data_IF_156575867595
#
_entry.id   IF_156575867595
#
_cell.length_a   1.000
_cell.length_b   1.000
_cell.length_c   1.000
_cell.angle_alpha   90.00
_cell.angle_beta   90.00
_cell.angle_gamma   90.00
#
_symmetry.space_group_name_H-M   'P 1'
#
loop_
_entity.id
_entity.type
_entity.pdbx_description
1 polymer ?
#
# COMPACT_ATOMS: atom_id res chain seq x y z
N UNK A 1 -23.18 -26.17 13.43
CA UNK A 1 -21.87 -25.78 11.87
C UNK A 1 -23.23 -24.82 10.54
N UNK A 2 -22.54 -24.05 10.69
CA UNK A 2 -22.94 -23.42 9.58
C UNK A 2 -22.45 -23.62 8.54
N UNK A 3 -24.02 -23.80 7.61
CA UNK A 3 -23.37 -24.28 6.01
C UNK A 3 -22.95 -22.83 5.48
N UNK A 4 -21.70 -23.45 4.79
CA UNK A 4 -21.73 -22.28 3.83
C UNK A 4 -22.19 -21.71 2.85
N UNK A 5 -22.53 -20.49 2.50
CA UNK A 5 -22.89 -19.86 1.41
C UNK A 5 -22.79 -20.44 -0.33
N UNK A 6 -23.62 -20.43 -1.20
CA UNK A 6 -23.13 -20.81 -2.18
C UNK A 6 -22.06 -20.33 -3.00
N UNK A 7 -21.83 -18.69 -2.94
CA UNK A 7 -20.67 -17.81 -3.28
C UNK A 7 -19.01 -18.48 -2.38
N UNK A 8 -19.38 -18.45 -1.26
CA UNK A 8 -18.23 -18.55 0.17
C UNK A 8 -17.37 -20.29 -0.69
N UNK A 9 -18.02 -20.99 -1.12
CA UNK A 9 -17.81 -22.39 -1.48
C UNK A 9 -16.80 -21.99 -2.73
N UNK A 10 -17.62 -21.56 -3.64
CA UNK A 10 -16.57 -21.39 -5.04
C UNK A 10 -15.77 -20.21 -4.37
N UNK A 11 -15.62 -19.35 -4.17
CA UNK A 11 -14.54 -18.41 -3.81
C UNK A 11 -13.26 -19.09 -3.11
N UNK A 12 -13.72 -20.09 -2.13
CA UNK A 12 -12.80 -21.16 -1.78
C UNK A 12 -12.23 -21.97 -2.60
N UNK A 13 -12.99 -22.53 -3.30
CA UNK A 13 -12.75 -23.28 -4.45
C UNK A 13 -11.57 -22.68 -5.45
N UNK A 14 -11.77 -21.33 -5.92
CA UNK A 14 -11.12 -20.75 -6.79
C UNK A 14 -9.87 -20.21 -5.90
N UNK A 15 -9.70 -19.87 -5.19
CA UNK A 15 -8.66 -19.29 -4.14
C UNK A 15 -7.42 -20.04 -4.80
N UNK A 16 -6.42 -18.95 -5.16
CA UNK A 16 -5.06 -19.74 -5.39
C UNK A 16 -4.89 -20.22 -7.13
N UNK A 17 -6.19 -20.43 -7.64
CA UNK A 17 -6.13 -21.18 -9.11
C UNK A 17 -5.02 -19.89 -9.74
N UNK A 18 -4.12 -20.14 -10.70
CA UNK A 18 -3.46 -19.64 -11.75
C UNK A 18 -3.64 -19.56 -12.95
N UNK A 19 -3.94 -18.36 -13.82
CA UNK A 19 -4.20 -18.91 -15.21
C UNK A 19 -2.95 -19.32 -16.25
N UNK A 20 -3.23 -19.98 -16.91
CA UNK A 20 -1.94 -20.89 -17.80
C UNK A 20 -1.75 -19.73 -18.20
N UNK A 21 -0.33 -19.52 -18.68
CA UNK A 21 0.50 -18.80 -19.63
C UNK A 21 0.01 -18.71 -21.11
N UNK A 22 -0.33 -19.84 -22.16
CA UNK A 22 -1.72 -19.65 -22.97
C UNK A 22 -2.62 -18.94 -23.00
N UNK A 23 -3.19 -18.91 -22.01
CA UNK A 23 -4.30 -18.37 -21.71
C UNK A 23 -4.17 -16.85 -21.35
N UNK A 24 -2.98 -16.28 -20.55
CA UNK A 24 -2.90 -15.05 -20.42
C UNK A 24 -2.32 -14.44 -21.93
N UNK A 25 -1.66 -15.14 -23.02
CA UNK A 25 -1.75 -14.55 -23.62
C UNK A 25 -3.07 -14.28 -25.36
N UNK A 26 -4.09 -15.27 -24.87
CA UNK A 26 -5.05 -15.14 -25.58
C UNK A 26 -5.93 -14.25 -25.13
N UNK A 27 -5.90 -13.83 -23.81
CA UNK A 27 -6.71 -12.29 -23.19
C UNK A 27 -5.93 -11.04 -23.61
N UNK A 28 -4.63 -11.21 -23.50
CA UNK A 28 -3.56 -10.19 -24.17
C UNK A 28 -4.00 -10.02 -25.93
N UNK A 29 -4.25 -10.81 -26.76
CA UNK A 29 -4.33 -10.31 -28.02
C UNK A 29 -5.51 -10.40 -28.16
N UNK A 30 -6.33 -10.78 -27.82
CA UNK A 30 -7.79 -10.32 -27.69
C UNK A 30 -8.10 -8.74 -27.31
N UNK A 31 -7.98 -8.27 -26.37
CA UNK A 31 -7.65 -6.78 -26.17
C UNK A 31 -6.49 -5.82 -27.07
N UNK A 32 -5.60 -6.19 -27.73
CA UNK A 32 -5.17 -5.72 -28.28
C UNK A 32 -5.64 -4.76 -29.22
N UNK A 33 -5.21 -3.67 -29.14
CA UNK A 33 -5.66 -2.88 -30.08
C UNK A 33 -7.30 -2.46 -29.85
N UNK A 34 -7.97 -2.72 -29.39
CA UNK A 34 -9.54 -2.07 -28.68
C UNK A 34 -9.20 -0.82 -28.30
N UNK A 35 -10.07 -0.10 -28.79
CA UNK A 35 -10.32 1.15 -28.57
C UNK A 35 -11.47 1.28 -28.32
N UNK A 36 -11.67 2.13 -27.18
CA UNK A 36 -12.58 2.40 -26.13
C UNK A 36 -14.00 3.49 -26.72
N UNK A 37 -15.39 3.01 -27.19
CA UNK A 37 -16.12 3.76 -27.29
C UNK A 37 -16.17 5.39 -26.91
N UNK A 38 -16.76 6.65 -26.91
CA UNK A 38 -17.06 7.55 -26.90
C UNK A 38 -17.71 7.98 -25.39
N UNK A 39 -18.90 7.08 -25.60
CA UNK A 39 -19.63 6.89 -24.23
C UNK A 39 -19.28 6.33 -23.32
N UNK A 40 -18.10 5.65 -23.31
CA UNK A 40 -17.60 4.62 -22.64
C UNK A 40 -16.39 5.90 -22.05
N UNK A 41 -15.68 6.08 -22.89
CA UNK A 41 -14.37 7.31 -22.60
C UNK A 41 -15.28 8.52 -21.62
N UNK A 42 -16.51 9.05 -22.09
CA UNK A 42 -17.48 9.88 -21.59
C UNK A 42 -17.73 9.04 -19.67
N UNK A 43 -18.38 7.92 -19.96
CA UNK A 43 -18.36 7.85 -18.14
C UNK A 43 -16.97 7.75 -17.94
N UNK A 44 -16.01 6.97 -17.85
CA UNK A 44 -14.98 7.07 -17.49
C UNK A 44 -14.46 8.48 -16.98
N UNK A 45 -14.57 9.72 -17.95
CA UNK A 45 -14.17 10.87 -17.74
C UNK A 45 -15.45 11.33 -16.18
N UNK A 46 -16.49 11.21 -16.58
CA UNK A 46 -17.55 12.20 -15.40
C UNK A 46 -17.28 10.89 -14.29
N UNK A 47 -16.76 9.79 -14.31
CA UNK A 47 -16.11 9.31 -12.54
C UNK A 47 -15.06 9.20 -12.20
N UNK A 48 -13.91 10.47 -12.78
CA UNK A 48 -13.09 10.86 -12.52
C UNK A 48 -12.95 11.92 -11.94
N UNK A 49 -13.87 12.93 -13.15
CA UNK A 49 -14.31 14.40 -12.47
C UNK A 49 -14.38 14.65 -11.25
N UNK A 50 -15.91 13.81 -10.37
CA UNK A 50 -16.70 13.95 -9.24
C UNK A 50 -15.67 13.11 -8.43
N UNK A 51 -14.54 12.59 -8.27
CA UNK A 51 -13.97 11.79 -7.62
C UNK A 51 -12.22 12.72 -7.44
N UNK A 52 -12.53 13.75 -6.83
CA UNK A 52 -11.36 15.05 -6.44
C UNK A 52 -10.14 13.42 -5.72
N UNK A 53 -9.23 12.94 -6.26
CA UNK A 53 -8.69 11.38 -6.09
C UNK A 53 -8.48 11.13 -4.52
N UNK A 54 -9.68 10.83 -3.60
CA UNK A 54 -9.91 9.98 -2.14
C UNK A 54 -9.97 9.22 -2.70
N UNK A 55 -8.85 8.23 -2.67
CA UNK A 55 -9.08 7.11 -2.53
C UNK A 55 -8.79 6.39 -0.83
N UNK A 56 -9.83 5.64 -0.81
CA UNK A 56 -10.35 5.38 0.47
C UNK A 56 -9.17 4.96 1.48
N UNK A 57 -8.49 5.45 2.16
CA UNK A 57 -7.45 4.61 2.77
C UNK A 57 -7.28 3.80 3.72
N UNK A 58 -8.57 4.31 4.10
CA UNK A 58 -9.90 3.17 4.74
C UNK A 58 -10.57 2.14 3.88
N UNK A 59 -10.05 1.48 3.46
CA UNK A 59 -10.74 0.26 2.93
C UNK A 59 -10.39 -1.09 3.97
N UNK A 60 -11.49 -1.92 4.30
CA UNK A 60 -11.58 -2.50 5.48
C UNK A 60 -10.81 -4.08 5.25
N UNK A 61 -9.97 -4.05 4.79
CA UNK A 61 -8.72 -4.94 3.96
C UNK A 61 -7.80 -4.77 4.09
N UNK A 62 -7.56 -3.28 3.90
CA UNK A 62 -5.87 -2.36 3.83
C UNK A 62 -6.19 -2.19 5.41
N UNK A 63 -5.33 -2.72 6.42
CA UNK A 63 -5.28 -2.62 7.75
C UNK A 63 -4.24 -0.97 8.21
N UNK A 64 -5.33 0.28 8.86
CA UNK A 64 -4.06 1.53 8.87
C UNK A 64 -2.96 1.52 9.74
N UNK A 65 -2.02 1.53 8.98
CA UNK A 65 -0.86 1.70 10.36
C UNK A 65 -1.27 2.88 10.99
N UNK A 66 -0.91 2.66 12.86
CA UNK A 66 -0.83 3.30 13.81
C UNK A 66 0.52 4.13 14.04
N UNK A 67 1.46 3.95 13.05
CA UNK A 67 3.17 4.51 13.39
C UNK A 67 2.37 5.80 12.94
N UNK A 68 2.21 6.40 13.44
CA UNK A 68 2.22 7.88 13.18
C UNK A 68 3.79 8.81 13.85
N UNK A 69 3.83 10.24 12.70
CA UNK A 69 4.99 10.91 13.21
C UNK A 69 5.01 11.73 14.19
N UNK A 70 3.55 12.00 15.23
CA UNK A 70 3.35 13.44 15.52
C UNK A 70 3.63 13.17 17.18
N UNK A 71 4.09 11.94 17.64
CA UNK A 71 4.57 11.99 18.73
C UNK A 71 6.42 12.24 19.41
N UNK A 72 6.66 12.04 17.67
CA UNK A 72 8.05 12.26 18.02
C UNK A 72 8.65 14.07 18.79
N UNK A 73 9.51 13.55 19.46
CA UNK A 73 10.03 15.55 20.25
C UNK A 73 11.70 15.50 19.53
N UNK A 74 11.64 16.69 19.72
CA UNK A 74 13.59 17.27 19.10
C UNK A 74 13.99 16.24 20.15
N UNK A 75 13.75 15.65 21.13
CA UNK A 75 15.11 14.84 22.27
C UNK A 75 14.88 13.44 21.29
N UNK A 76 13.42 12.81 20.89
CA UNK A 76 13.76 11.46 20.04
C UNK A 76 14.85 11.69 18.97
N UNK A 77 14.56 12.86 17.92
CA UNK A 77 14.83 13.10 17.06
C UNK A 77 16.61 13.08 17.14
N UNK A 78 16.95 13.20 18.07
CA UNK A 78 18.21 13.94 18.46
C UNK A 78 19.28 12.19 18.94
N UNK A 79 18.14 11.81 20.23
CA UNK A 79 18.49 9.98 20.09
C UNK A 79 18.58 9.23 18.58
N UNK A 80 17.44 9.20 18.07
CA UNK A 80 17.34 8.58 16.95
C UNK A 80 19.15 8.72 15.70
N UNK A 81 19.59 9.75 15.51
CA UNK A 81 20.75 10.22 14.43
C UNK A 81 21.71 10.10 15.33
N UNK A 82 21.68 10.09 16.68
CA UNK A 82 22.96 9.89 17.51
C UNK A 82 23.05 8.08 17.52
N UNK A 83 22.07 7.41 17.70
CA UNK A 83 22.36 5.60 17.61
C UNK A 83 22.65 5.60 16.56
N UNK A 84 21.81 5.92 15.19
CA UNK A 84 22.45 5.34 14.02
C UNK A 84 23.77 5.85 13.78
N UNK A 85 24.06 6.53 14.16
CA UNK A 85 25.48 7.19 13.98
C UNK A 85 26.79 6.49 14.79
N UNK A 86 26.29 6.06 15.67
CA UNK A 86 27.27 5.70 17.01
C UNK A 86 27.11 3.86 16.85
N UNK A 87 26.06 3.37 17.13
CA UNK A 87 25.73 1.79 16.87
C UNK A 87 26.14 1.13 15.50
N UNK A 88 27.52 0.12 15.44
CA UNK A 88 27.58 -0.80 14.39
C UNK A 88 26.38 -1.48 14.21
N UNK A 89 26.20 -1.20 13.29
CA UNK A 89 24.52 -2.36 12.68
C UNK A 89 23.38 -1.70 13.20
N UNK A 90 22.84 -0.58 13.82
CA UNK A 90 21.87 -0.21 14.09
C UNK A 90 20.67 -0.29 12.99
N UNK A 91 19.99 -0.83 12.41
CA UNK A 91 19.34 -1.25 11.49
C UNK A 91 17.96 0.25 11.13
N UNK A 92 17.61 1.04 10.41
CA UNK A 92 16.57 1.33 10.75
C UNK A 92 15.34 0.89 10.97
N UNK A 93 15.13 -0.37 10.75
CA UNK A 93 13.47 -1.40 11.03
C UNK A 93 13.42 -1.90 12.85
N UNK A 94 14.99 -1.60 13.16
CA UNK A 94 15.13 -1.66 14.79
C UNK A 94 14.70 -0.09 15.46
N UNK A 95 15.11 0.67 14.90
CA UNK A 95 14.75 2.27 15.49
C UNK A 95 13.58 2.43 15.13
N UNK A 96 12.89 1.82 14.00
CA UNK A 96 11.11 2.38 13.46
C UNK A 96 10.14 1.45 14.83
N UNK A 97 10.82 0.48 15.69
CA UNK A 97 9.92 -0.54 16.12
C UNK A 97 9.92 0.08 17.88
N UNK A 98 11.46 0.55 18.22
CA UNK A 98 11.41 1.45 19.55
C UNK A 98 11.18 2.81 19.55
N UNK A 99 10.51 3.29 18.62
CA UNK A 99 10.26 4.74 18.83
C UNK A 99 8.87 4.35 18.29
N UNK A 100 8.13 3.18 17.57
CA UNK A 100 6.51 2.85 17.04
C UNK A 100 6.38 4.24 16.13
N UNK A 101 7.62 4.47 15.15
CA UNK A 101 7.47 5.19 14.05
C UNK A 101 7.90 4.32 12.81
N UNK A 102 7.25 4.44 11.49
CA UNK A 102 7.29 3.85 9.70
C UNK A 102 9.01 4.00 9.89
N UNK A 103 9.36 3.08 9.20
CA UNK A 103 10.74 3.13 8.87
C UNK A 103 11.06 4.38 8.23
N UNK A 104 10.24 4.51 6.89
CA UNK A 104 10.50 5.97 6.21
C UNK A 104 10.69 6.86 7.24
N UNK A 105 9.72 7.28 8.32
CA UNK A 105 10.26 8.29 9.12
C UNK A 105 11.55 8.03 9.56
N UNK A 106 12.08 7.27 10.45
CA UNK A 106 13.16 7.14 10.53
C UNK A 106 14.35 7.59 9.70
N UNK A 107 14.58 6.77 8.00
CA UNK A 107 14.82 7.47 7.31
C UNK A 107 15.00 8.65 7.25
N UNK A 108 13.95 9.61 6.84
CA UNK A 108 14.01 10.93 6.23
C UNK A 108 14.66 11.67 7.87
N UNK A 109 14.36 11.27 8.86
CA UNK A 109 15.24 11.64 10.19
C UNK A 109 16.59 12.06 10.04
N UNK A 110 17.46 10.81 9.97
CA UNK A 110 18.89 10.58 9.20
C UNK A 110 19.23 11.30 8.26
N UNK A 111 18.43 11.27 7.17
CA UNK A 111 18.71 12.33 5.77
C UNK A 111 18.43 13.74 5.98
N UNK A 112 18.40 14.22 7.29
CA UNK A 112 17.35 15.43 7.46
C UNK A 112 16.55 15.97 6.69
N UNK A 113 15.60 14.69 5.56
CA UNK A 113 15.08 15.60 4.90
C UNK A 113 14.02 16.10 5.75
N UNK A 114 13.44 15.71 7.20
CA UNK A 114 12.64 16.25 7.98
C UNK A 114 13.53 16.67 8.66
N UNK A 115 13.16 17.50 9.79
CA UNK A 115 13.86 18.20 11.32
C UNK A 115 14.86 18.27 10.99
N UNK A 116 14.97 19.84 10.16
CA UNK A 116 16.22 20.60 9.74
C UNK A 116 16.75 21.32 10.88
#
# INVERSE_FOLDING_TARGET
MDKLTKNKKISLAMKGRTLSNEHKQNIAIARKGQIHSDKTKEKIKNTLLGKGGNYKTNHPLVPKSTMSRSHLTAEDVKEIRDRYSNERGASLRRLARDYSVSRHTIHSIVTYRIWK
#
